data_IF_316813775046
#
_entry.id   IF_316813775046
#
_cell.length_a   1.000
_cell.length_b   1.000
_cell.length_c   1.000
_cell.angle_alpha   90.00
_cell.angle_beta   90.00
_cell.angle_gamma   90.00
#
_symmetry.space_group_name_H-M   'P 1'
#
loop_
_entity.id
_entity.type
_entity.pdbx_description
1 polymer ?
#
# COMPACT_ATOMS: atom_id res chain seq x y z
N UNK A 1 -29.04 23.36 59.49
CA UNK A 1 -28.65 23.96 58.18
C UNK A 1 -28.26 22.85 57.18
N UNK A 2 -29.25 22.53 55.78
CA UNK A 2 -28.88 21.43 55.01
C UNK A 2 -27.94 21.15 54.33
N UNK A 3 -27.23 20.40 54.02
CA UNK A 3 -26.00 19.95 52.76
C UNK A 3 -26.66 19.88 51.77
N UNK A 4 -26.21 20.82 50.79
CA UNK A 4 -26.77 20.75 49.27
C UNK A 4 -26.23 19.63 48.55
N UNK A 5 -26.57 18.83 48.31
CA UNK A 5 -25.96 18.07 47.39
C UNK A 5 -25.51 18.66 45.99
N UNK A 6 -24.54 18.97 45.57
CA UNK A 6 -23.94 19.20 44.44
C UNK A 6 -24.04 18.08 43.02
N UNK A 7 -24.97 17.98 42.63
CA UNK A 7 -25.46 16.63 41.39
C UNK A 7 -24.80 17.27 40.35
N UNK A 8 -23.59 17.38 39.42
CA UNK A 8 -23.22 18.07 38.36
C UNK A 8 -23.26 16.87 37.54
N UNK A 9 -23.53 17.38 36.22
CA UNK A 9 -24.02 16.25 35.01
C UNK A 9 -23.29 15.67 34.57
N UNK A 10 -23.46 14.21 34.65
CA UNK A 10 -22.41 12.99 34.23
C UNK A 10 -22.01 13.30 32.61
N UNK A 11 -21.04 14.15 32.37
CA UNK A 11 -21.06 13.67 31.18
C UNK A 11 -20.37 12.83 30.32
N UNK A 12 -21.66 12.26 29.57
CA UNK A 12 -21.44 10.79 28.55
C UNK A 12 -20.15 11.30 27.57
N UNK A 13 -19.10 10.44 27.86
CA UNK A 13 -17.70 9.87 27.43
C UNK A 13 -18.19 9.74 25.84
N UNK A 14 -18.18 10.60 24.90
CA UNK A 14 -18.35 10.80 23.48
C UNK A 14 -17.42 9.37 23.82
N UNK A 15 -17.45 8.56 22.38
CA UNK A 15 -16.42 7.38 22.15
C UNK A 15 -15.93 7.90 21.19
N UNK A 16 -14.26 8.04 21.13
CA UNK A 16 -13.77 8.22 19.63
C UNK A 16 -14.43 7.61 18.43
N UNK A 17 -14.83 8.17 17.29
CA UNK A 17 -14.76 7.57 16.04
C UNK A 17 -14.15 8.26 15.41
N UNK A 18 -13.39 7.52 14.17
CA UNK A 18 -13.47 7.87 12.89
C UNK A 18 -12.42 9.44 12.71
N UNK A 19 -10.28 9.39 12.79
CA UNK A 19 -10.01 10.15 12.47
C UNK A 19 -9.15 9.48 11.19
N UNK A 20 -9.30 10.48 10.07
CA UNK A 20 -8.76 9.85 9.17
C UNK A 20 -7.18 9.66 9.35
N UNK A 21 -6.68 8.98 8.11
CA UNK A 21 -5.29 8.89 7.98
C UNK A 21 -4.54 10.05 8.90
N UNK A 22 -3.92 9.79 10.35
CA UNK A 22 -4.11 10.84 11.52
C UNK A 22 -2.80 11.72 10.98
N UNK A 23 -3.12 12.78 10.87
CA UNK A 23 -1.88 14.01 10.17
C UNK A 23 -0.50 14.43 10.99
N UNK A 24 -1.13 13.59 11.75
CA UNK A 24 0.51 13.04 12.84
C UNK A 24 1.40 12.32 12.12
N UNK A 25 0.95 11.22 11.23
CA UNK A 25 1.65 10.23 10.59
C UNK A 25 1.95 10.90 9.06
N UNK A 26 1.67 12.07 8.66
CA UNK A 26 1.76 12.56 7.12
C UNK A 26 3.18 12.65 7.24
N UNK A 27 4.03 12.31 6.04
CA UNK A 27 5.60 12.30 6.32
C UNK A 27 6.20 12.01 7.36
N UNK A 28 6.06 10.65 7.89
CA UNK A 28 6.80 9.59 8.59
C UNK A 28 7.64 8.72 7.83
N UNK A 29 8.45 8.13 8.60
CA UNK A 29 9.32 7.13 8.19
C UNK A 29 8.86 6.02 6.83
N UNK A 30 7.80 6.12 6.56
CA UNK A 30 6.82 5.59 5.56
C UNK A 30 6.93 5.76 4.19
N UNK A 31 6.24 7.52 4.55
CA UNK A 31 6.10 8.11 3.27
C UNK A 31 7.55 8.15 2.81
N UNK A 32 8.48 8.54 3.27
CA UNK A 32 10.17 8.72 3.11
C UNK A 32 10.51 7.73 2.53
N UNK A 33 10.17 6.16 2.75
CA UNK A 33 10.13 4.73 1.82
C UNK A 33 9.60 5.09 0.98
N UNK A 34 8.37 5.35 0.72
CA UNK A 34 7.33 5.04 -0.47
C UNK A 34 7.58 5.60 -1.19
N UNK A 35 8.23 7.18 -1.13
CA UNK A 35 9.16 7.69 -2.27
C UNK A 35 10.38 7.51 -3.18
N UNK A 36 11.17 7.16 -1.57
CA UNK A 36 12.64 6.67 -2.12
C UNK A 36 12.06 5.24 -2.95
N UNK A 37 11.55 4.47 -2.75
CA UNK A 37 11.45 3.34 -3.55
C UNK A 37 10.42 3.84 -4.84
N UNK A 38 9.84 4.57 -4.73
CA UNK A 38 8.86 5.09 -5.72
C UNK A 38 10.26 5.68 -7.06
N UNK A 39 11.28 6.46 -6.47
CA UNK A 39 12.03 7.18 -7.14
C UNK A 39 13.27 5.91 -7.64
N UNK A 40 13.31 5.44 -7.29
CA UNK A 40 14.57 4.01 -7.47
C UNK A 40 13.80 3.50 -8.65
N UNK A 41 12.86 2.34 -8.45
CA UNK A 41 11.66 1.63 -9.49
C UNK A 41 11.81 2.34 -10.99
N UNK A 42 11.59 3.16 -10.99
CA UNK A 42 11.14 3.64 -12.26
C UNK A 42 12.04 5.74 -12.06
N UNK A 43 13.19 5.81 -12.06
CA UNK A 43 13.55 6.96 -12.60
C UNK A 43 12.90 7.65 -13.54
N UNK A 44 12.32 7.35 -14.90
CA UNK A 44 11.77 7.84 -15.68
C UNK A 44 10.35 7.61 -16.31
N UNK A 45 10.05 6.79 -15.60
CA UNK A 45 8.22 6.48 -15.47
C UNK A 45 7.48 7.44 -14.98
N UNK A 46 6.06 8.38 -14.93
CA UNK A 46 5.63 8.78 -14.08
C UNK A 46 4.86 7.97 -13.13
N UNK A 47 4.28 8.02 -12.33
CA UNK A 47 3.42 7.80 -11.05
C UNK A 47 2.19 7.93 -10.48
N UNK A 48 1.52 6.86 -10.88
CA UNK A 48 -0.19 7.34 -10.50
C UNK A 48 -0.29 6.90 -9.28
N UNK A 49 -0.89 6.95 -8.35
CA UNK A 49 -0.90 6.65 -7.37
C UNK A 49 -2.69 6.72 -6.75
N UNK A 50 -3.12 5.36 -5.87
CA UNK A 50 -3.88 5.06 -5.39
C UNK A 50 -4.34 4.78 -4.41
N UNK A 51 -4.74 5.58 -3.67
CA UNK A 51 -4.22 6.27 -2.09
C UNK A 51 -5.49 5.21 -1.25
N UNK A 52 -5.71 4.44 -0.40
CA UNK A 52 -7.00 3.79 -0.11
C UNK A 52 -8.01 4.62 0.99
N UNK A 53 -7.96 6.12 0.86
CA UNK A 53 -8.79 6.83 1.40
C UNK A 53 -10.03 5.79 1.78
N UNK A 54 -10.51 5.63 3.00
CA UNK A 54 -11.12 5.52 3.83
C UNK A 54 -12.21 6.42 4.23
N UNK A 55 -11.67 7.76 4.06
CA UNK A 55 -12.23 8.97 4.85
C UNK A 55 -11.91 10.29 3.30
N UNK A 56 -12.80 11.46 4.10
CA UNK A 56 -12.54 12.18 2.63
C UNK A 56 -11.51 13.29 2.80
N UNK A 57 -10.74 13.60 1.37
CA UNK A 57 -9.41 14.36 1.61
C UNK A 57 -9.71 15.73 1.29
N UNK A 58 -9.56 16.59 1.84
CA UNK A 58 -9.26 18.24 1.12
C UNK A 58 -8.49 18.44 0.16
N UNK A 59 -8.61 18.66 -1.17
CA UNK A 59 -7.66 19.06 -2.25
C UNK A 59 -6.41 19.73 -2.28
N UNK A 60 -6.26 20.71 -0.41
CA UNK A 60 -5.26 20.59 -0.34
C UNK A 60 -4.43 19.71 0.20
N UNK A 61 -4.89 18.40 0.95
CA UNK A 61 -4.23 17.44 1.63
C UNK A 61 -3.81 16.17 0.36
N UNK A 62 -4.55 16.01 -0.45
CA UNK A 62 -3.88 15.71 -1.97
C UNK A 62 -2.61 16.15 -2.95
N UNK A 63 -3.02 17.78 -2.92
CA UNK A 63 -1.34 18.01 -3.54
C UNK A 63 -0.53 17.83 -2.57
N UNK A 64 -0.54 17.75 -1.33
CA UNK A 64 0.80 17.70 -0.42
C UNK A 64 0.81 16.38 0.09
N UNK A 65 0.40 15.82 -0.30
CA UNK A 65 0.58 14.07 -0.69
C UNK A 65 1.55 13.74 -1.90
N UNK A 66 0.54 14.16 -2.71
CA UNK A 66 1.47 14.03 -4.80
C UNK A 66 2.92 14.69 -4.08
N UNK A 67 2.70 15.32 -3.34
CA UNK A 67 4.02 16.30 -3.60
C UNK A 67 5.02 15.93 -2.90
N UNK A 68 4.99 15.27 -1.70
CA UNK A 68 5.83 14.27 -0.80
C UNK A 68 6.02 13.17 -1.53
N UNK A 69 5.65 12.32 -2.45
CA UNK A 69 5.60 10.99 -2.76
C UNK A 69 6.20 11.81 -4.27
N UNK A 70 6.22 12.17 -5.33
CA UNK A 70 6.70 12.92 -6.46
C UNK A 70 5.30 12.01 -7.87
N UNK A 71 4.55 11.76 -7.21
CA UNK A 71 3.14 10.86 -7.98
C UNK A 71 2.25 11.70 -8.10
N UNK A 72 0.93 11.68 -9.15
CA UNK A 72 -0.30 11.61 -9.27
C UNK A 72 -1.14 11.11 -8.61
N UNK A 73 -2.18 11.72 -7.67
CA UNK A 73 -3.35 10.65 -7.37
C UNK A 73 -4.12 10.60 -8.04
N UNK A 74 -4.62 9.40 -8.77
CA UNK A 74 -5.47 8.64 -9.43
C UNK A 74 -7.23 8.66 -9.25
N UNK A 75 -7.58 8.86 -7.97
CA UNK A 75 -8.78 8.42 -6.90
C UNK A 75 -8.90 9.47 -5.71
N UNK A 76 -9.61 10.68 -5.56
CA UNK A 76 -9.57 11.43 -4.87
C UNK A 76 -11.15 11.21 -3.55
N UNK A 77 -11.68 10.79 -4.87
CA UNK A 77 -13.23 9.76 -3.99
C UNK A 77 -12.45 8.47 -2.88
N UNK A 78 -13.87 8.68 -1.67
CA UNK A 78 -13.72 7.58 -0.81
C UNK A 78 -13.83 6.58 -1.55
N UNK A 79 -13.34 5.32 -0.96
CA UNK A 79 -13.70 4.20 -1.48
C UNK A 79 -14.84 3.35 -0.91
N UNK A 80 -15.96 3.01 -1.72
CA UNK A 80 -16.64 2.53 -1.09
C UNK A 80 -16.55 0.81 -1.44
N UNK A 81 -16.98 0.04 -0.11
CA UNK A 81 -16.91 -1.22 -1.00
C UNK A 81 -17.97 -1.91 -1.53
N UNK A 82 -18.93 -0.77 -1.89
CA UNK A 82 -20.18 -1.26 -2.79
C UNK A 82 -19.99 -1.04 -4.51
N UNK A 83 -18.72 0.18 -3.98
CA UNK A 83 -18.22 0.75 -5.77
C UNK A 83 -16.58 0.41 -5.70
N UNK A 84 -15.93 -0.50 -5.10
CA UNK A 84 -14.70 -0.76 -5.00
C UNK A 84 -14.17 -1.30 -6.24
N UNK A 85 -14.85 -2.08 -6.56
CA UNK A 85 -14.57 -2.67 -8.58
C UNK A 85 -14.09 -1.46 -9.23
N UNK A 86 -15.30 -0.69 -9.25
CA UNK A 86 -15.13 0.78 -10.36
C UNK A 86 -14.13 1.53 -9.78
N UNK A 87 -14.07 1.77 -8.65
CA UNK A 87 -13.27 3.30 -8.17
C UNK A 87 -12.09 2.55 -8.51
N UNK A 88 -11.25 1.35 -7.89
CA UNK A 88 -10.20 1.37 -8.29
C UNK A 88 -9.28 0.87 -10.21
N UNK A 89 -10.67 0.29 -11.30
CA UNK A 89 -10.88 0.58 -12.13
C UNK A 89 -10.55 1.79 -13.17
N UNK A 90 -10.31 3.15 -12.04
CA UNK A 90 -10.69 4.22 -12.86
C UNK A 90 -9.10 4.43 -13.34
N UNK A 91 -8.43 4.00 -12.89
CA UNK A 91 -6.96 3.93 -12.93
C UNK A 91 -6.28 3.37 -14.33
N UNK A 92 -7.17 2.76 -15.16
CA UNK A 92 -6.68 1.91 -16.17
C UNK A 92 -6.62 2.72 -17.68
N UNK A 93 -6.46 4.01 -17.36
CA UNK A 93 -5.82 5.31 -18.10
C UNK A 93 -4.87 5.78 -18.09
N UNK A 94 -4.05 5.51 -17.10
CA UNK A 94 -2.86 5.98 -16.63
C UNK A 94 -1.84 5.04 -17.77
N UNK A 95 -1.18 5.84 -18.30
CA UNK A 95 0.18 5.50 -18.81
C UNK A 95 1.72 5.30 -18.21
N UNK A 96 1.42 4.62 -17.08
CA UNK A 96 2.60 4.87 -16.09
C UNK A 96 2.45 3.87 -15.34
N UNK A 97 3.50 4.09 -14.04
CA UNK A 97 3.55 2.88 -12.98
C UNK A 97 2.37 3.24 -11.94
N UNK A 98 2.09 2.49 -11.35
CA UNK A 98 1.19 2.62 -10.40
C UNK A 98 1.57 2.05 -8.57
N UNK A 99 1.17 2.94 -7.71
CA UNK A 99 1.76 2.88 -6.33
C UNK A 99 0.21 2.97 -5.27
N UNK A 100 0.19 1.73 -4.74
CA UNK A 100 -1.18 1.49 -4.13
C UNK A 100 -1.06 1.38 -2.87
N UNK A 101 -1.61 2.63 -1.93
CA UNK A 101 -1.47 2.39 -0.92
C UNK A 101 -2.21 2.30 -0.17
N UNK A 102 -2.85 1.27 -0.10
CA UNK A 102 -3.44 0.40 1.50
C UNK A 102 -3.73 1.23 2.96
N UNK A 103 -4.69 1.26 3.67
CA UNK A 103 -4.71 1.72 5.10
C UNK A 103 -3.56 0.86 5.80
N UNK A 104 -4.20 -0.49 5.63
CA UNK A 104 -3.58 -1.60 6.57
C UNK A 104 -2.45 -2.16 5.63
N UNK A 105 -3.14 -2.57 4.03
CA UNK A 105 -2.10 -3.33 3.36
C UNK A 105 -2.70 -4.54 2.55
N UNK A 106 -1.84 -5.90 2.19
CA UNK A 106 -2.20 -6.54 1.10
C UNK A 106 -2.83 -8.00 2.42
N UNK A 107 -4.67 -7.99 1.73
CA UNK A 107 -5.30 -9.07 2.21
C UNK A 107 -4.32 -10.70 1.84
N UNK A 108 -4.14 -11.38 2.78
CA UNK A 108 -3.32 -12.65 2.97
C UNK A 108 -4.49 -13.25 2.18
N UNK A 109 -4.22 -14.74 1.14
CA UNK A 109 -4.73 -15.41 0.24
C UNK A 109 -6.05 -16.45 1.79
N UNK A 110 -5.88 -16.98 2.40
CA UNK A 110 -6.30 -17.61 3.40
C UNK A 110 -7.83 -16.48 4.02
N UNK A 111 -7.32 -15.40 4.49
CA UNK A 111 -8.17 -14.35 5.22
C UNK A 111 -9.36 -14.38 4.89
N UNK A 112 -10.55 -14.52 5.66
CA UNK A 112 -11.93 -14.08 5.41
C UNK A 112 -12.52 -12.43 5.64
N UNK A 113 -11.19 -11.59 6.03
CA UNK A 113 -11.91 -10.45 5.88
C UNK A 113 -12.39 -10.02 4.96
N UNK A 114 -13.66 -9.06 5.07
CA UNK A 114 -13.60 -7.80 3.90
C UNK A 114 -13.66 -6.53 4.15
N UNK A 115 -12.38 -6.60 5.05
CA UNK A 115 -12.23 -5.14 5.17
C UNK A 115 -12.06 -4.03 4.06
N UNK A 116 -12.59 -3.31 4.00
CA UNK A 116 -11.92 -2.07 2.70
C UNK A 116 -10.62 -1.30 2.90
N UNK A 117 -10.36 -1.52 3.96
CA UNK A 117 -8.52 -0.89 4.43
C UNK A 117 -7.23 -1.80 3.77
N UNK A 118 -8.23 -3.11 3.04
CA UNK A 118 -6.89 -4.06 2.89
C UNK A 118 -7.02 -3.87 1.12
N UNK A 119 -5.68 -4.22 0.27
CA UNK A 119 -5.87 -4.41 -1.08
C UNK A 119 -6.31 -5.76 -1.14
N UNK A 120 -7.30 -6.35 -2.25
CA UNK A 120 -7.33 -8.27 -2.46
C UNK A 120 -6.39 -8.18 -3.78
N UNK A 121 -5.80 -9.23 -3.53
CA UNK A 121 -5.06 -9.95 -4.26
C UNK A 121 -5.46 -10.15 -5.85
N UNK A 122 -6.56 -10.21 -5.81
CA UNK A 122 -7.76 -9.90 -7.25
C UNK A 122 -7.65 -8.88 -7.93
N UNK A 123 -7.50 -7.52 -7.22
CA UNK A 123 -7.28 -6.33 -7.53
C UNK A 123 -6.08 -5.86 -7.79
N UNK A 124 -4.74 -6.44 -7.37
CA UNK A 124 -3.93 -6.50 -7.94
C UNK A 124 -3.34 -7.46 -9.23
N UNK A 125 -4.03 -8.63 -8.89
CA UNK A 125 -4.07 -9.38 -10.47
C UNK A 125 -4.51 -8.43 -11.51
N UNK A 126 -5.94 -7.97 -11.57
CA UNK A 126 -6.03 -7.29 -12.55
C UNK A 126 -5.34 -6.20 -12.95
N UNK A 127 -5.07 -5.29 -11.61
CA UNK A 127 -4.22 -3.83 -12.52
C UNK A 127 -2.78 -4.18 -12.82
N UNK A 128 -2.12 -5.18 -12.68
CA UNK A 128 -1.28 -5.43 -13.21
C UNK A 128 -1.33 -6.05 -14.72
N UNK A 129 -2.41 -6.50 -15.12
CA UNK A 129 -2.93 -6.74 -16.19
C UNK A 129 -3.22 -5.76 -17.20
N UNK A 130 -3.96 -5.07 -16.55
CA UNK A 130 -3.68 -3.74 -17.00
C UNK A 130 -3.05 -2.99 -17.71
N UNK A 131 -2.28 -2.71 -17.01
CA UNK A 131 -0.35 -1.97 -16.91
C UNK A 131 0.63 -3.28 -17.06
N UNK A 132 0.40 -3.88 -18.36
CA UNK A 132 1.32 -4.99 -18.23
C UNK A 132 2.79 -4.29 -18.12
N UNK A 133 2.93 -3.81 -18.80
CA UNK A 133 4.03 -2.79 -18.81
C UNK A 133 5.16 -1.87 -17.89
N UNK A 134 4.34 -2.19 -17.08
CA UNK A 134 3.93 -0.93 -15.97
C UNK A 134 5.10 -1.63 -14.50
N UNK A 135 5.53 -1.03 -13.62
CA UNK A 135 5.53 -1.46 -12.44
C UNK A 135 4.37 -1.61 -11.09
N UNK A 136 3.61 -2.02 -10.81
CA UNK A 136 2.49 -2.01 -9.57
C UNK A 136 3.32 -2.15 -8.47
N UNK A 137 3.48 -0.96 -7.80
CA UNK A 137 3.76 -1.29 -6.11
C UNK A 137 2.86 -0.71 -5.26
N UNK A 138 2.91 -1.87 -4.00
CA UNK A 138 1.97 -1.93 -3.51
C UNK A 138 2.95 -2.04 -1.89
N UNK A 139 1.82 -0.66 -0.96
CA UNK A 139 2.66 -0.79 0.46
C UNK A 139 1.58 -2.02 1.25
N UNK A 140 2.59 -2.27 2.13
CA UNK A 140 2.02 -3.47 2.83
C UNK A 140 2.53 -3.38 4.72
N UNK A 141 1.45 -2.82 5.22
CA UNK A 141 1.85 -2.70 6.61
C UNK A 141 0.83 -4.03 7.51
N UNK A 142 0.61 -5.13 7.07
CA UNK A 142 0.07 -6.29 7.90
C UNK A 142 1.18 -6.82 8.46
N UNK A 143 2.55 -6.16 8.34
CA UNK A 143 3.68 -6.76 9.25
C UNK A 143 4.07 -6.41 10.38
N UNK A 144 3.32 -4.83 10.44
CA UNK A 144 4.02 -4.29 11.77
C UNK A 144 4.90 -4.42 12.71
N UNK A 145 4.07 -5.73 13.45
CA UNK A 145 4.42 -6.34 14.56
C UNK A 145 5.04 -7.60 14.78
N UNK A 146 4.73 -7.93 13.47
CA UNK A 146 5.69 -9.58 13.03
C UNK A 146 7.15 -9.91 12.83
N UNK A 147 7.45 -10.61 13.25
CA UNK A 147 8.44 -10.91 13.21
C UNK A 147 9.27 -11.51 12.25
N UNK A 148 10.79 -11.12 12.00
CA UNK A 148 11.54 -10.85 10.40
C UNK A 148 10.90 -12.63 9.53
N UNK A 149 10.82 -13.69 9.79
CA UNK A 149 11.07 -15.41 9.01
C UNK A 149 9.18 -14.84 9.59
N UNK A 150 8.72 -14.45 10.00
CA UNK A 150 6.67 -14.71 9.60
C UNK A 150 6.29 -13.60 8.70
N UNK A 151 7.25 -12.33 8.67
CA UNK A 151 7.09 -11.55 7.08
C UNK A 151 7.52 -12.01 6.02
N UNK A 152 8.73 -12.41 6.28
CA UNK A 152 8.69 -13.68 4.53
C UNK A 152 7.87 -14.17 4.13
N UNK A 153 7.43 -14.83 5.09
CA UNK A 153 6.55 -16.19 4.75
C UNK A 153 5.32 -15.91 4.35
N UNK A 154 4.34 -14.93 5.10
CA UNK A 154 3.51 -14.33 4.52
C UNK A 154 3.75 -13.48 3.59
N UNK A 155 4.76 -12.47 3.17
CA UNK A 155 5.00 -12.27 1.54
C UNK A 155 5.01 -13.13 0.53
N UNK A 156 5.97 -14.73 0.78
CA UNK A 156 6.07 -15.54 0.13
C UNK A 156 4.65 -16.20 -0.21
N UNK A 157 3.82 -16.37 0.61
CA UNK A 157 2.05 -16.87 0.45
C UNK A 157 1.49 -15.85 -0.45
N UNK A 158 2.16 -14.74 -0.61
CA UNK A 158 1.05 -13.18 -1.32
C UNK A 158 1.79 -13.85 -3.08
N UNK A 159 3.02 -13.82 -2.65
CA UNK A 159 3.49 -14.02 -4.41
C UNK A 159 3.45 -15.26 -4.89
N UNK A 160 3.58 -16.10 -4.27
CA UNK A 160 3.15 -17.32 -4.79
C UNK A 160 1.51 -17.31 -5.75
N UNK A 161 0.57 -16.83 -4.94
CA UNK A 161 -0.75 -16.85 -5.39
C UNK A 161 -0.83 -15.78 -6.25
N UNK A 162 -0.05 -14.47 -6.47
CA UNK A 162 0.24 -14.02 -7.64
C UNK A 162 1.03 -14.33 -8.50
N UNK A 163 1.73 -15.05 -8.42
CA UNK A 163 2.89 -15.86 -9.55
C UNK A 163 1.79 -16.41 -10.38
N UNK A 164 0.84 -17.58 -9.36
CA UNK A 164 0.12 -18.63 -9.79
C UNK A 164 -0.85 -18.11 -10.65
N UNK A 165 -1.14 -16.83 -10.72
CA UNK A 165 -2.06 -16.00 -11.70
C UNK A 165 -1.09 -15.52 -13.00
N UNK A 166 0.01 -15.64 -13.20
CA UNK A 166 0.62 -14.97 -13.95
C UNK A 166 0.91 -13.38 -13.78
N UNK A 167 0.99 -12.86 -12.44
CA UNK A 167 1.45 -12.00 -12.18
C UNK A 167 2.76 -11.91 -11.63
N UNK A 168 3.98 -11.61 -12.14
CA UNK A 168 5.67 -11.75 -11.63
C UNK A 168 5.82 -10.56 -10.74
N UNK A 169 6.95 -10.72 -9.33
CA UNK A 169 7.15 -9.85 -8.49
C UNK A 169 7.95 -9.95 -7.36
N UNK A 170 8.59 -9.32 -6.64
CA UNK A 170 9.49 -9.62 -5.35
C UNK A 170 8.78 -8.87 -4.32
N UNK A 171 9.10 -9.14 -3.12
CA UNK A 171 8.81 -8.32 -1.79
C UNK A 171 10.38 -7.50 -1.33
N UNK A 172 9.86 -5.96 -0.46
CA UNK A 172 10.94 -5.42 0.07
C UNK A 172 10.65 -5.41 1.31
N UNK A 173 11.25 -6.01 2.71
CA UNK A 173 11.25 -6.04 3.69
C UNK A 173 12.47 -4.98 4.43
N UNK A 174 11.68 -4.03 4.75
CA UNK A 174 12.62 -2.87 5.49
C UNK A 174 11.36 -2.30 6.95
N UNK A 175 11.58 -1.07 7.39
CA UNK A 175 10.66 -0.59 8.10
C UNK A 175 9.20 -0.79 7.76
N UNK A 176 9.12 -0.58 6.53
CA UNK A 176 7.81 -0.82 5.63
C UNK A 176 8.40 -1.97 4.79
N UNK A 177 7.06 -2.49 4.04
CA UNK A 177 6.90 -3.66 3.47
C UNK A 177 6.24 -3.04 2.43
N UNK A 178 6.95 -3.99 1.06
CA UNK A 178 6.01 -3.53 -0.44
C UNK A 178 6.54 -4.78 -0.99
N UNK A 179 5.25 -5.22 -2.04
CA UNK A 179 5.48 -5.94 -3.11
C UNK A 179 5.57 -4.79 -4.36
N UNK A 180 6.38 -5.63 -5.23
CA UNK A 180 6.53 -4.67 -6.94
C UNK A 180 6.64 -5.87 -8.00
N UNK A 181 5.38 -5.27 -8.41
CA UNK A 181 4.95 -6.53 -9.43
C UNK A 181 4.63 -6.22 -11.28
N UNK A 182 4.84 -7.37 -11.61
CA UNK A 182 4.92 -6.59 -13.05
C UNK A 182 4.32 -8.31 -13.89
N UNK A 183 3.76 -7.75 -15.24
CA UNK A 183 3.20 -8.92 -15.83
C UNK A 183 4.60 -9.17 -17.40
N UNK A 184 5.40 -8.21 -17.15
CA UNK A 184 6.43 -8.27 -17.87
C UNK A 184 8.11 -8.30 -16.77
N UNK A 185 8.36 -9.68 -17.07
CA UNK A 185 10.15 -9.84 -16.18
C UNK A 185 10.81 -9.12 -16.57
N UNK A 186 11.05 -8.48 -18.01
CA UNK A 186 12.14 -7.39 -18.11
C UNK A 186 11.95 -6.00 -17.05
N UNK A 187 10.88 -5.29 -17.05
CA UNK A 187 10.47 -4.65 -15.81
C UNK A 187 10.90 -4.63 -14.66
N UNK A 188 10.80 -6.16 -14.07
CA UNK A 188 11.30 -6.91 -13.01
C UNK A 188 12.50 -6.74 -12.71
N UNK A 189 13.10 -7.08 -13.35
CA UNK A 189 14.62 -7.25 -13.25
C UNK A 189 15.40 -6.12 -13.63
N UNK A 190 14.88 -5.15 -14.30
CA UNK A 190 15.08 -3.42 -14.53
C UNK A 190 15.21 -3.02 -12.70
N UNK A 191 13.54 -3.05 -12.31
CA UNK A 191 13.21 -2.26 -11.20
C UNK A 191 13.87 -2.94 -9.78
N UNK A 192 14.60 -4.28 -10.00
CA UNK A 192 15.12 -4.86 -8.65
C UNK A 192 16.60 -4.34 -8.83
N UNK A 193 17.67 -4.68 -10.49
CA UNK A 193 18.75 -3.83 -10.73
C UNK A 193 18.77 -2.22 -9.96
N UNK A 194 18.06 -1.56 -10.20
CA UNK A 194 17.90 -0.08 -9.98
C UNK A 194 17.68 -0.13 -8.04
N UNK A 195 16.94 -0.78 -7.72
CA UNK A 195 17.19 -0.76 -6.34
C UNK A 195 18.50 -1.20 -5.73
N UNK A 196 18.89 -2.22 -6.16
CA UNK A 196 20.12 -2.85 -5.93
C UNK A 196 21.40 -1.52 -6.11
N UNK A 197 21.64 -1.18 -7.44
CA UNK A 197 22.30 0.10 -7.46
C UNK A 197 22.24 1.18 -6.60
N UNK A 198 21.02 1.56 -6.22
CA UNK A 198 20.86 2.71 -5.25
C UNK A 198 20.90 2.33 -3.50
N UNK A 199 21.65 0.68 -3.35
CA UNK A 199 22.54 0.78 -2.15
C UNK A 199 21.60 0.21 -1.30
N UNK A 200 20.29 -0.67 -1.99
CA UNK A 200 19.23 -1.27 -1.50
C UNK A 200 19.79 -3.11 -0.98
N UNK A 201 19.91 -3.82 0.29
CA UNK A 201 20.52 -4.72 0.27
C UNK A 201 20.01 -6.06 0.00
N UNK A 202 20.23 -7.00 -0.88
CA UNK A 202 19.75 -8.01 -1.52
C UNK A 202 18.89 -8.87 -0.57
N UNK A 203 19.75 -8.99 0.62
CA UNK A 203 18.67 -9.79 1.55
C UNK A 203 17.38 -8.95 2.34
N UNK A 204 17.24 -7.63 1.56
CA UNK A 204 15.85 -6.84 1.87
C UNK A 204 15.07 -6.94 1.14
N UNK A 205 15.00 -7.89 -0.10
CA UNK A 205 14.76 -8.42 -1.39
C UNK A 205 14.10 -9.83 -1.15
N UNK A 206 12.98 -10.03 -1.55
CA UNK A 206 12.32 -11.34 -1.09
C UNK A 206 11.27 -11.94 -2.44
N UNK A 207 12.11 -12.96 -2.96
CA UNK A 207 11.77 -13.94 -3.94
C UNK A 207 11.46 -15.27 -3.75
N UNK A 208 10.63 -15.80 -4.63
CA UNK A 208 10.20 -17.34 -4.06
C UNK A 208 11.11 -18.03 -4.73
N UNK A 209 12.41 -18.07 -5.44
CA UNK A 209 13.59 -18.35 -5.89
C UNK A 209 14.93 -18.75 -4.88
N UNK A 210 14.26 -17.57 -4.02
CA UNK A 210 14.85 -17.57 -2.61
C UNK A 210 14.74 -18.50 -1.04
N UNK A 211 13.98 -19.58 -1.58
CA UNK A 211 13.02 -20.42 -0.29
C UNK A 211 14.27 -21.26 -0.06
N UNK A 212 14.89 -21.15 1.42
CA UNK A 212 15.75 -22.59 1.58
C UNK A 212 15.03 -23.61 1.37
N UNK A 213 15.20 -24.51 0.55
CA UNK A 213 14.46 -26.09 0.37
C UNK A 213 15.52 -26.86 1.64
#
# INVERSE_FOLDING_TARGET
>A
MPVEELSGPRTTRKWRNEQPMRRQHFGDNYDITKRFLMSCLAPNGPWGIIPMFTDEWSQQWIEEFECLLGGKVLITECIKATRRREQVTTAGNWDGHIFIDPDTGIRSPSSSATSTKLVRLEELIRESREHRNNIILVFDQSYANAKLPDKIQAMLEKLEHLIGNGVLGFGYIGQASFLVLSCDPSVLEQARENLLCAGVPGCRLVCLDDSPG
#
